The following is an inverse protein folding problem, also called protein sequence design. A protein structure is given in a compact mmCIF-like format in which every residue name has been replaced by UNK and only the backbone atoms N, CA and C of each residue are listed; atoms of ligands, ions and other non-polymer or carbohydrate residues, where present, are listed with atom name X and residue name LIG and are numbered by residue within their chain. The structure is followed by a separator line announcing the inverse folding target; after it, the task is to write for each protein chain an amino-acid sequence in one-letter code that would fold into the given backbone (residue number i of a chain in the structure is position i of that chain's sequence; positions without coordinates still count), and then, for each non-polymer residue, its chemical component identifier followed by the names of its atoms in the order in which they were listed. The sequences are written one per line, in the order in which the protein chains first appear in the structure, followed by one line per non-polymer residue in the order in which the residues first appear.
data_IF_069769234286
#
_entry.id   IF_069769234286
#
_cell.length_a   1.000
_cell.length_b   1.000
_cell.length_c   1.000
_cell.angle_alpha   90.00
_cell.angle_beta   90.00
_cell.angle_gamma   90.00
#
_symmetry.space_group_name_H-M   'P 1'
#
loop_
_entity.id
_entity.type
_entity.pdbx_description
1 polymer ?
#
# COMPACT_ATOMS: atom_id res chain seq x y z
N UNK A 1 9.72 -3.31 -27.17
CA UNK A 1 8.39 -2.70 -25.99
C UNK A 1 8.63 -3.20 -24.89
N UNK A 2 9.12 -2.20 -24.05
CA UNK A 2 8.98 -2.50 -22.49
C UNK A 2 7.55 -2.86 -21.79
N UNK A 3 7.82 -3.63 -21.05
CA UNK A 3 6.79 -4.18 -19.99
C UNK A 3 6.77 -3.01 -18.85
N UNK A 4 5.91 -2.36 -18.81
CA UNK A 4 5.77 -1.60 -17.34
C UNK A 4 5.90 -2.22 -15.87
N UNK A 5 6.11 -3.55 -16.22
CA UNK A 5 5.86 -4.74 -14.89
C UNK A 5 6.86 -4.30 -14.24
N UNK A 6 8.44 -4.07 -14.77
CA UNK A 6 9.12 -3.97 -13.61
C UNK A 6 9.60 -2.94 -13.38
N UNK A 7 8.61 -1.72 -13.36
CA UNK A 7 9.27 -0.52 -12.78
C UNK A 7 9.01 -0.12 -11.62
N UNK A 8 9.18 -0.37 -10.41
CA UNK A 8 9.21 -0.25 -8.83
C UNK A 8 9.60 1.09 -8.65
N UNK A 9 8.86 1.63 -7.85
CA UNK A 9 8.45 3.03 -7.26
C UNK A 9 8.75 3.15 -6.11
N UNK A 10 10.05 3.50 -5.27
CA UNK A 10 10.27 3.62 -4.19
C UNK A 10 9.92 5.25 -3.58
N UNK A 11 9.28 5.07 -2.74
CA UNK A 11 9.23 6.60 -1.94
C UNK A 11 9.17 6.47 -0.33
N UNK A 12 10.93 6.70 0.29
CA UNK A 12 11.06 7.00 1.84
C UNK A 12 11.01 8.00 2.25
N UNK A 13 10.11 8.30 3.57
CA UNK A 13 9.96 9.55 4.05
C UNK A 13 10.27 9.34 5.28
N UNK A 14 10.40 10.28 6.12
CA UNK A 14 10.44 10.26 7.96
C UNK A 14 8.97 9.71 8.20
N UNK A 15 9.01 9.16 8.87
CA UNK A 15 7.57 8.42 9.95
C UNK A 15 6.86 9.22 10.82
N UNK A 16 6.41 10.34 10.30
CA UNK A 16 5.58 10.97 10.67
C UNK A 16 4.19 11.54 10.33
N UNK A 17 2.98 11.46 10.72
CA UNK A 17 1.88 12.07 10.58
C UNK A 17 1.95 13.09 8.73
N UNK A 18 2.48 13.88 9.04
CA UNK A 18 3.07 14.91 7.86
C UNK A 18 3.73 14.23 6.71
N UNK A 19 4.23 13.41 6.98
CA UNK A 19 4.94 12.49 5.39
C UNK A 19 3.53 11.53 4.71
N UNK A 20 2.49 11.45 4.89
CA UNK A 20 1.44 10.14 4.75
C UNK A 20 1.25 11.30 3.56
N UNK A 21 1.14 12.72 3.13
CA UNK A 21 0.34 13.06 1.82
C UNK A 21 1.33 12.61 1.15
N UNK A 22 2.84 12.40 1.02
CA UNK A 22 3.63 12.71 -0.19
C UNK A 22 3.25 11.19 -0.66
N UNK A 23 3.05 10.23 0.15
CA UNK A 23 2.66 9.33 -0.07
C UNK A 23 1.54 8.34 -0.94
N UNK A 24 0.21 9.18 -0.49
CA UNK A 24 -0.54 9.52 -1.16
C UNK A 24 -0.60 9.87 -2.37
N UNK A 25 -0.26 11.15 -2.35
CA UNK A 25 0.26 11.63 -3.59
C UNK A 25 1.08 10.97 -4.76
N UNK A 26 1.86 10.03 -4.61
CA UNK A 26 2.57 9.36 -4.90
C UNK A 26 1.56 7.97 -5.95
N UNK A 27 0.85 7.44 -4.54
CA UNK A 27 0.25 6.41 -4.78
C UNK A 27 -0.89 6.83 -5.98
N UNK A 28 -1.49 8.09 -5.49
CA UNK A 28 -2.46 8.67 -6.92
C UNK A 28 -2.25 9.23 -8.17
N UNK A 29 -1.05 9.04 -7.92
CA UNK A 29 -0.39 9.45 -9.12
C UNK A 29 -0.40 8.78 -10.15
N UNK A 30 0.92 7.73 -9.38
CA UNK A 30 0.57 6.30 -10.51
C UNK A 30 -0.36 5.26 -10.53
N UNK A 31 -1.61 5.32 -9.53
CA UNK A 31 -2.79 5.01 -9.84
C UNK A 31 -3.34 4.94 -11.49
N UNK A 32 -3.42 6.51 -11.05
CA UNK A 32 -4.03 7.50 -12.55
C UNK A 32 -3.30 7.16 -13.67
N UNK A 33 -2.53 6.65 -13.88
CA UNK A 33 -1.66 6.18 -14.88
C UNK A 33 -2.18 4.96 -15.89
N UNK A 34 -3.04 3.89 -14.77
CA UNK A 34 -3.16 2.81 -15.15
C UNK A 34 -4.86 2.42 -15.20
N UNK A 35 -5.54 1.46 -15.79
CA UNK A 35 -6.60 1.40 -15.92
C UNK A 35 -7.64 0.79 -14.43
N UNK A 36 -7.56 1.92 -13.91
CA UNK A 36 -8.18 1.58 -12.64
C UNK A 36 -9.03 2.88 -12.37
N UNK A 37 -10.25 2.30 -12.02
CA UNK A 37 -11.49 3.36 -12.20
C UNK A 37 -11.68 4.23 -11.20
N UNK A 38 -11.90 4.97 -11.39
CA UNK A 38 -11.61 6.75 -10.11
C UNK A 38 -12.05 5.82 -8.77
N UNK A 39 -13.21 4.95 -8.88
CA UNK A 39 -13.56 4.93 -7.34
C UNK A 39 -12.20 3.79 -6.85
N UNK A 40 -11.84 3.18 -7.74
CA UNK A 40 -10.45 2.06 -7.36
C UNK A 40 -9.38 3.29 -6.75
N UNK A 41 -9.63 4.01 -7.40
CA UNK A 41 -7.92 5.09 -7.12
C UNK A 41 -8.63 5.58 -5.58
N UNK A 42 -9.98 6.13 -5.77
CA UNK A 42 -9.94 6.78 -4.38
C UNK A 42 -9.82 5.48 -3.24
N UNK A 43 -10.34 4.29 -3.64
CA UNK A 43 -10.52 2.85 -2.55
C UNK A 43 -8.45 2.81 -2.11
N UNK A 44 -7.63 2.39 -2.98
CA UNK A 44 -6.35 2.67 -2.87
C UNK A 44 -5.58 4.06 -2.34
N UNK A 45 -6.03 4.78 -2.28
CA UNK A 45 -6.08 6.26 -1.75
C UNK A 45 -6.14 5.98 -0.14
N UNK A 46 -7.30 5.86 0.31
CA UNK A 46 -7.85 5.47 1.49
C UNK A 46 -6.72 4.24 2.22
N UNK A 47 -6.75 3.10 1.28
CA UNK A 47 -5.91 2.12 2.16
C UNK A 47 -4.55 2.49 2.08
N UNK A 48 -3.75 2.88 1.34
CA UNK A 48 -2.89 3.73 2.17
C UNK A 48 -2.80 4.69 3.17
N UNK A 49 -3.65 5.56 3.52
CA UNK A 49 -3.63 6.24 4.66
C UNK A 49 -4.13 5.49 6.02
N UNK A 50 -4.73 4.19 5.76
CA UNK A 50 -5.05 3.39 6.74
C UNK A 50 -4.00 2.48 6.89
N UNK A 51 -2.97 1.89 5.54
CA UNK A 51 -2.17 0.96 6.27
C UNK A 51 -1.09 1.95 7.03
N UNK A 52 -1.15 3.51 6.92
CA UNK A 52 -0.13 4.32 7.08
C UNK A 52 0.10 4.91 8.81
N UNK A 53 -1.54 5.03 9.04
CA UNK A 53 -1.90 4.98 10.20
C UNK A 53 -1.73 3.56 11.26
N UNK A 54 -1.95 2.17 10.79
CA UNK A 54 -1.81 0.96 11.22
C UNK A 54 -0.55 0.80 11.60
N UNK A 55 0.34 1.43 10.85
CA UNK A 55 2.02 1.52 11.22
C UNK A 55 2.33 2.48 12.11
N UNK A 56 2.00 3.22 11.99
CA UNK A 56 2.16 4.53 13.10
C UNK A 56 1.73 4.38 14.43
N UNK A 57 0.62 3.44 14.64
CA UNK A 57 0.50 2.73 16.31
C UNK A 57 0.80 1.84 16.31
N UNK A 58 1.75 1.13 15.39
CA UNK A 58 2.77 -0.20 15.55
C UNK A 58 3.93 -0.20 16.16
N UNK A 59 4.11 0.93 15.34
CA UNK A 59 5.89 1.13 15.47
C UNK A 59 6.06 3.10 15.81
N UNK A 60 5.75 3.34 17.34
CA UNK A 60 6.19 4.69 17.51
C UNK A 60 7.19 4.93 17.31
N UNK A 61 8.56 3.78 17.23
CA UNK A 61 9.76 4.13 17.60
C UNK A 61 10.31 4.48 15.95
N UNK A 62 9.19 4.46 15.05
CA UNK A 62 9.95 4.02 13.68
C UNK A 62 10.18 5.74 13.08
N UNK A 63 11.39 5.52 12.24
CA UNK A 63 12.02 6.87 11.82
C UNK A 63 11.59 7.09 10.29
N UNK A 64 11.80 5.88 9.60
CA UNK A 64 11.21 6.25 7.95
C UNK A 64 10.15 5.09 7.92
N UNK A 65 9.51 5.79 6.81
CA UNK A 65 8.30 5.25 6.43
C UNK A 65 8.38 4.58 4.73
N UNK A 66 8.10 3.89 3.71
CA UNK A 66 9.00 3.47 3.09
C UNK A 66 7.01 3.04 1.61
N UNK A 67 7.01 3.53 1.13
CA UNK A 67 5.83 3.28 0.00
C UNK A 67 7.04 2.57 -1.52
N UNK A 68 6.20 1.37 -1.90
CA UNK A 68 6.51 0.73 -2.99
C UNK A 68 5.32 0.43 -4.09
N UNK A 69 5.59 0.88 -5.07
CA UNK A 69 4.24 0.80 -6.26
C UNK A 69 5.18 -0.35 -7.18
N UNK A 70 4.23 -1.19 -7.39
CA UNK A 70 4.56 -1.79 -8.26
C UNK A 70 3.12 -1.77 -9.33
N UNK A 71 3.44 -1.72 -10.92
CA UNK A 71 2.50 -1.82 -11.43
C UNK A 71 2.75 -2.89 -12.64
N UNK A 72 1.86 -3.94 -12.39
CA UNK A 72 2.22 -4.96 -13.26
C UNK A 72 0.48 -5.21 -14.00
N UNK A 73 0.77 -6.50 -14.71
CA UNK A 73 -0.03 -6.37 -15.92
C UNK A 73 -1.79 -6.36 -15.30
N UNK A 74 -2.39 -6.95 -14.52
CA UNK A 74 -3.74 -7.23 -13.86
C UNK A 74 -3.72 -5.96 -12.76
N UNK A 75 -2.66 -5.92 -11.83
CA UNK A 75 -3.36 -4.92 -10.78
C UNK A 75 -2.11 -4.15 -10.37
N UNK A 76 -2.45 -3.37 -9.44
CA UNK A 76 -1.23 -2.59 -8.70
C UNK A 76 -1.22 -3.23 -7.42
N UNK A 77 0.00 -3.28 -7.34
CA UNK A 77 1.07 -3.71 -5.77
C UNK A 77 1.26 -2.75 -4.92
N UNK A 78 0.90 -2.12 -3.75
CA UNK A 78 1.37 -1.17 -2.94
C UNK A 78 1.65 -1.38 -1.73
N UNK A 79 3.25 -1.33 -1.29
CA UNK A 79 3.75 -1.76 0.37
C UNK A 79 4.28 -0.79 0.87
N UNK A 80 3.46 -0.64 2.14
CA UNK A 80 3.89 0.49 3.41
C UNK A 80 4.76 -0.53 4.64
N UNK A 81 5.21 0.20 4.22
CA UNK A 81 6.42 -0.34 5.62
C UNK A 81 6.96 0.47 6.68
N UNK A 82 7.46 0.25 7.85
CA UNK A 82 8.27 0.84 8.72
C UNK A 82 9.51 0.12 9.46
N UNK A 83 10.61 0.60 9.00
CA UNK A 83 11.60 0.27 9.79
C UNK A 83 12.20 -0.09 11.06
N UNK A 84 10.69 0.16 12.00
CA UNK A 84 11.04 -0.51 13.13
C UNK A 84 9.33 -1.19 13.88
N UNK A 85 9.43 -1.86 14.48
CA UNK A 85 7.84 -2.31 15.48
C UNK A 85 8.35 -2.14 17.22
N UNK A 86 7.27 -1.75 17.41
CA UNK A 86 7.68 -1.89 19.09
C UNK A 86 6.57 -3.36 19.76
N UNK A 87 6.44 -3.58 18.89
CA UNK A 87 5.03 -4.81 19.27
C UNK A 87 5.39 -6.16 18.35
N UNK A 88 4.93 -7.39 18.33
CA UNK A 88 4.50 -8.10 17.77
C UNK A 88 3.75 -7.85 16.10
N UNK A 89 4.28 -8.63 14.89
CA UNK A 89 3.67 -8.04 13.80
C UNK A 89 3.62 -9.37 12.59
N UNK A 90 2.81 -10.00 12.46
CA UNK A 90 1.55 -9.37 12.53
C UNK A 90 0.68 -9.09 13.63
N UNK A 91 -0.52 -8.69 14.30
CA UNK A 91 -1.02 -8.84 15.51
C UNK A 91 -1.70 -9.72 15.55
N UNK A 92 -1.41 -10.77 16.75
CA UNK A 92 -2.12 -11.50 17.32
C UNK A 92 -3.95 -11.99 16.52
N UNK A 93 -4.60 -10.83 16.96
CA UNK A 93 -5.82 -10.89 16.75
C UNK A 93 -6.21 -9.86 15.09
N UNK A 94 -5.35 -10.42 13.68
CA UNK A 94 -5.38 -9.77 13.28
C UNK A 94 -6.83 -9.70 12.24
N UNK A 95 -6.88 -10.50 11.78
CA UNK A 95 -8.70 -10.86 11.59
C UNK A 95 -9.90 -10.16 11.97
N UNK A 96 -9.52 -9.57 13.30
CA UNK A 96 -10.60 -9.16 14.03
C UNK A 96 -10.76 -7.54 14.45
N UNK A 97 -9.42 -7.49 13.82
CA UNK A 97 -8.63 -5.78 14.20
C UNK A 97 -9.45 -5.03 12.79
N UNK A 98 -10.24 -3.64 13.35
CA UNK A 98 -10.58 -2.68 12.84
C UNK A 98 -9.72 -2.37 11.71
N UNK A 99 -8.58 -2.47 11.48
CA UNK A 99 -7.90 -1.56 10.09
C UNK A 99 -7.64 -3.07 9.72
N UNK A 100 -7.59 -4.30 9.61
CA UNK A 100 -8.09 -5.10 8.33
C UNK A 100 -9.01 -5.21 7.64
N UNK A 101 -10.11 -4.90 9.03
CA UNK A 101 -11.47 -4.52 8.08
C UNK A 101 -11.78 -3.78 7.21
N UNK A 102 -11.29 -2.76 7.91
CA UNK A 102 -11.04 -1.54 6.60
C UNK A 102 -10.25 -1.78 5.15
N UNK A 103 -9.33 -2.25 5.34
CA UNK A 103 -8.45 -2.67 4.35
C UNK A 103 -8.76 -3.26 3.73
N UNK A 104 -9.31 -4.27 3.69
CA UNK A 104 -10.33 -5.90 3.13
C UNK A 104 -10.85 -5.32 2.28
N UNK A 105 -11.66 -4.37 2.99
CA UNK A 105 -13.20 -3.85 2.00
C UNK A 105 -12.67 -2.44 0.98
N UNK A 106 -11.52 -2.49 0.87
CA UNK A 106 -10.69 -1.03 0.44
C UNK A 106 -10.05 -1.88 -1.05
N UNK A 107 -9.12 -2.83 -0.73
CA UNK A 107 -8.65 -3.37 -1.63
C UNK A 107 -8.84 -4.84 -2.10
N UNK A 108 -8.14 -5.37 -3.15
CA UNK A 108 -8.37 -6.87 -4.00
C UNK A 108 -7.96 -8.16 -2.85
N UNK A 109 -6.82 -7.94 -2.26
CA UNK A 109 -5.84 -8.45 -1.79
C UNK A 109 -5.10 -7.37 -0.31
N UNK A 110 -4.86 -8.24 0.90
CA UNK A 110 -4.20 -7.70 1.84
C UNK A 110 -3.45 -9.26 2.75
N UNK A 111 -2.32 -8.99 2.81
CA UNK A 111 -1.40 -9.33 3.47
C UNK A 111 -0.24 -8.35 4.49
N UNK A 112 -0.11 -8.51 5.06
CA UNK A 112 1.00 -8.25 6.42
C UNK A 112 2.29 -9.03 6.89
N UNK A 113 3.39 -8.45 6.48
CA UNK A 113 4.64 -9.24 6.46
C UNK A 113 5.78 -8.99 7.41
N UNK A 114 6.51 -9.19 7.57
CA UNK A 114 7.91 -8.90 8.00
C UNK A 114 9.16 -9.26 7.19
N UNK A 115 9.41 -8.37 6.49
CA UNK A 115 10.66 -8.57 6.09
C UNK A 115 12.18 -8.05 6.24
N UNK A 116 13.16 -7.83 5.70
CA UNK A 116 14.57 -7.22 6.61
C UNK A 116 14.33 -5.99 6.95
N UNK A 117 13.23 -4.89 6.76
CA UNK A 117 13.48 -3.51 7.28
C UNK A 117 12.16 -3.16 7.98
N UNK A 118 11.65 -4.36 8.45
CA UNK A 118 10.47 -4.52 9.29
C UNK A 118 9.02 -4.89 8.81
N UNK A 119 8.04 -3.83 9.32
CA UNK A 119 6.61 -4.60 9.40
C UNK A 119 5.93 -3.92 8.04
N UNK A 120 5.30 -4.83 7.20
CA UNK A 120 4.80 -4.07 6.45
C UNK A 120 3.36 -4.26 6.13
N UNK A 121 2.27 -3.65 5.15
CA UNK A 121 1.34 -4.05 4.68
C UNK A 121 1.74 -4.31 2.88
N UNK A 122 1.11 -4.99 2.57
CA UNK A 122 0.90 -5.23 0.81
C UNK A 122 -0.88 -5.30 0.68
N UNK A 123 -0.85 -4.12 -0.24
CA UNK A 123 -1.88 -3.72 -0.58
C UNK A 123 -2.56 -4.09 -2.39
N UNK A 124 -3.06 -4.93 -2.78
CA UNK A 124 -3.45 -4.66 -4.27
C UNK A 124 -4.92 -4.55 -4.72
N UNK A 125 -4.66 -3.70 -5.91
CA UNK A 125 -5.99 -3.30 -6.66
C UNK A 125 -5.69 -3.50 -7.98
N UNK A 126 -6.79 -4.05 -8.46
CA UNK A 126 -7.17 -4.84 -9.69
C UNK A 126 -7.45 -3.72 -10.68
N UNK A 127 -6.64 -3.99 -11.73
CA UNK A 127 -6.71 -3.13 -12.94
C UNK A 127 -8.08 -3.85 -14.00
N UNK A 128 -8.69 -2.76 -14.89
CA UNK A 128 -9.44 -3.41 -15.49
C UNK A 128 -9.17 -4.18 -16.68
N UNK A 129 -9.96 -5.45 -17.05
CA UNK A 129 -9.09 -6.30 -17.74
C UNK A 129 -9.03 -5.46 -19.33
N UNK A 130 -8.15 -5.35 -19.76
CA UNK A 130 -8.15 -4.56 -21.13
C UNK A 130 -9.11 -5.30 -22.23
N UNK A 131 -9.48 -4.37 -23.13
CA UNK A 131 -10.66 -4.55 -24.24
C UNK A 131 -10.64 -5.59 -24.43
N UNK A 132 -11.47 -6.75 -25.13
CA UNK A 132 -11.09 -7.48 -25.74
C UNK A 132 -11.90 -7.49 -26.99
N UNK A 133 -12.34 -6.54 -27.18
CA UNK A 133 -13.14 -5.59 -28.67
C UNK A 133 -11.92 -6.07 -29.75
N UNK A 134 -11.94 -6.62 -30.80
CA UNK A 134 -10.82 -6.74 -31.34
C UNK A 134 -11.31 -5.68 -32.91
#
# INVERSE_FOLDING_TARGET
MASPTNDVITVSVPATAGSVHVLRAVTTSVAARLPIPFDGIEDLRLAVDEACAWLFARGPSATAMTLRLRPLDDRLEAEVSIDAADGPWPPPDLEQSLPWRILSALVDTLSLNTDAGGPSILLTKRTLEPSRTA
#
